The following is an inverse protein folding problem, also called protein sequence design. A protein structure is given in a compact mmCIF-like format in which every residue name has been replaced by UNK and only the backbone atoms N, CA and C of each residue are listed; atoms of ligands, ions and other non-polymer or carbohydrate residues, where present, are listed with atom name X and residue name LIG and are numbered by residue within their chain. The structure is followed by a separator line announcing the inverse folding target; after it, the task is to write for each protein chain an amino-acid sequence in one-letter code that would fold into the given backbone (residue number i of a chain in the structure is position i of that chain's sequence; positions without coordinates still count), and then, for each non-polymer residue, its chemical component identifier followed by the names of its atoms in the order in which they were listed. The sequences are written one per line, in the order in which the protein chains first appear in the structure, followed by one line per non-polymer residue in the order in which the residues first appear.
data_IF_880623855070
#
_entry.id   IF_880623855070
#
_cell.length_a   1.000
_cell.length_b   1.000
_cell.length_c   1.000
_cell.angle_alpha   90.00
_cell.angle_beta   90.00
_cell.angle_gamma   90.00
#
_symmetry.space_group_name_H-M   'P 1'
#
loop_
_entity.id
_entity.type
_entity.pdbx_description
1 polymer ?
#
# COMPACT_ATOMS: atom_id res chain seq x y z
N UNK A 1 -9.02 -10.01 11.25
CA UNK A 1 -9.76 -9.62 10.04
C UNK A 1 -8.49 -8.97 8.89
N UNK A 2 -8.36 -9.32 7.43
CA UNK A 2 -7.43 -8.31 6.26
C UNK A 2 -8.43 -8.08 5.62
N UNK A 3 -8.38 -6.00 5.25
CA UNK A 3 -8.82 -5.99 4.36
C UNK A 3 -7.95 -5.83 3.37
N UNK A 4 -8.40 -5.48 2.09
CA UNK A 4 -7.99 -5.21 0.75
C UNK A 4 -8.36 -4.26 -0.36
N UNK A 5 -7.95 -3.43 -0.88
CA UNK A 5 -8.50 -2.76 -2.24
C UNK A 5 -7.92 -3.39 -3.05
N UNK A 6 -9.20 -3.77 -4.28
CA UNK A 6 -8.73 -4.39 -5.61
C UNK A 6 -9.19 -3.95 -6.95
N UNK A 7 -9.10 -4.56 -7.65
CA UNK A 7 -9.47 -4.10 -9.37
C UNK A 7 -10.24 -5.54 -9.57
N UNK A 8 -11.45 -5.69 -10.14
CA UNK A 8 -12.03 -7.02 -11.05
C UNK A 8 -13.23 -5.90 -11.54
N UNK A 9 -12.92 -6.33 -13.03
CA UNK A 9 -13.33 -6.24 -14.43
C UNK A 9 -13.57 -4.30 -14.78
N UNK A 10 -12.40 -3.46 -14.22
CA UNK A 10 -11.97 -2.19 -14.42
C UNK A 10 -12.41 -1.43 -13.04
N UNK A 11 -13.21 -2.39 -12.41
CA UNK A 11 -13.60 -1.44 -11.08
C UNK A 11 -12.75 -1.68 -9.76
N UNK A 12 -12.50 -0.42 -9.26
CA UNK A 12 -11.95 -0.88 -7.79
C UNK A 12 -12.90 -1.07 -6.47
N UNK A 13 -12.96 -1.83 -5.97
CA UNK A 13 -13.43 -2.35 -4.31
C UNK A 13 -12.86 -2.55 -3.58
N UNK A 14 -13.02 -2.60 -2.32
CA UNK A 14 -13.14 -2.74 -1.09
C UNK A 14 -13.45 -4.48 -0.53
N UNK A 15 -12.86 -5.21 0.10
CA UNK A 15 -13.02 -6.78 0.40
C UNK A 15 -12.23 -6.83 1.75
N UNK A 16 -12.82 -7.60 1.90
CA UNK A 16 -12.52 -8.98 3.31
C UNK A 16 -11.86 -10.24 3.02
N UNK A 17 -10.40 -10.50 3.18
CA UNK A 17 -9.58 -11.29 2.67
C UNK A 17 -9.85 -12.73 3.83
N UNK A 18 -10.46 -13.47 3.44
CA UNK A 18 -10.38 -14.65 4.48
C UNK A 18 -9.97 -16.10 3.24
N UNK A 19 -9.27 -16.59 3.84
CA UNK A 19 -9.11 -18.30 2.95
C UNK A 19 -8.84 -18.35 1.44
N UNK A 20 -7.83 -17.41 1.03
CA UNK A 20 -8.17 -16.88 -0.44
C UNK A 20 -9.40 -16.52 -0.98
N UNK A 21 -10.75 -15.95 -0.64
CA UNK A 21 -11.92 -15.36 -0.89
C UNK A 21 -11.60 -14.24 -0.68
N UNK A 22 -12.04 -12.91 -1.83
CA UNK A 22 -12.30 -11.70 -1.04
C UNK A 22 -13.82 -11.16 -0.98
N UNK A 23 -14.65 -11.09 -0.01
CA UNK A 23 -15.76 -10.62 0.55
C UNK A 23 -15.81 -8.63 0.12
N UNK A 24 -16.55 -9.15 -0.94
CA UNK A 24 -16.84 -7.50 -1.02
C UNK A 24 -17.62 -6.79 -0.11
N UNK A 25 -17.21 -5.27 -0.10
CA UNK A 25 -17.94 -4.46 1.15
C UNK A 25 -18.17 -2.86 0.91
N UNK A 26 -19.34 -2.53 0.69
CA UNK A 26 -19.72 -1.66 0.28
C UNK A 26 -19.11 0.13 0.09
N UNK A 27 -17.64 0.33 1.24
CA UNK A 27 -17.56 1.23 1.33
C UNK A 27 -15.70 0.93 1.82
N UNK A 28 -14.56 2.00 1.75
CA UNK A 28 -13.80 1.88 2.21
C UNK A 28 -14.00 1.45 4.16
N UNK A 29 -13.02 0.97 4.20
CA UNK A 29 -12.95 0.68 5.76
C UNK A 29 -12.65 2.08 6.72
N UNK A 30 -11.79 2.29 5.71
CA UNK A 30 -11.27 3.58 6.61
C UNK A 30 -11.98 4.71 6.81
N UNK A 31 -12.41 5.30 8.10
CA UNK A 31 -13.52 6.38 8.49
C UNK A 31 -14.58 6.19 7.65
N UNK A 32 -15.17 5.13 7.18
CA UNK A 32 -16.29 5.31 6.93
C UNK A 32 -16.88 3.71 7.25
N UNK A 33 -18.41 3.71 7.52
CA UNK A 33 -19.53 2.31 7.86
C UNK A 33 -19.46 1.53 6.43
N UNK A 34 -19.14 0.22 6.49
CA UNK A 34 -19.31 -1.04 5.42
C UNK A 34 -20.86 -1.78 5.60
N UNK A 35 -20.89 -2.25 4.52
CA UNK A 35 -21.25 -3.65 4.96
C UNK A 35 -20.77 -4.69 3.70
N UNK A 36 -20.97 -5.95 3.97
CA UNK A 36 -21.07 -6.98 2.41
C UNK A 36 -22.15 -6.90 1.75
N UNK A 37 -21.41 -6.53 0.55
CA UNK A 37 -22.51 -6.68 -0.36
C UNK A 37 -22.99 -7.73 -0.80
N UNK A 38 -22.63 -9.44 0.00
CA UNK A 38 -22.52 -10.88 -0.78
C UNK A 38 -21.86 -10.85 -2.11
N UNK A 39 -21.56 -10.42 -2.65
CA UNK A 39 -20.05 -10.50 -3.70
C UNK A 39 -18.92 -11.30 -3.14
N UNK A 40 -18.71 -11.95 -3.84
CA UNK A 40 -17.23 -12.98 -3.81
C UNK A 40 -16.17 -13.01 -4.84
N UNK A 41 -14.94 -12.96 -4.78
CA UNK A 41 -14.24 -13.28 -6.12
C UNK A 41 -13.05 -14.08 -5.25
N UNK A 42 -12.65 -15.14 -5.38
CA UNK A 42 -10.95 -15.59 -5.15
C UNK A 42 -10.40 -14.84 -5.68
N UNK A 43 -9.08 -14.50 -4.18
CA UNK A 43 -7.62 -13.29 -4.20
C UNK A 43 -7.02 -13.67 -5.66
N UNK A 44 -6.74 -14.52 -6.49
CA UNK A 44 -6.28 -14.96 -7.98
C UNK A 44 -7.22 -14.42 -8.75
N UNK A 45 -8.38 -13.99 -9.20
CA UNK A 45 -8.98 -13.38 -9.94
C UNK A 45 -9.13 -11.82 -9.96
N UNK A 46 -8.12 -11.30 -8.53
CA UNK A 46 -8.67 -9.69 -8.62
C UNK A 46 -7.06 -9.30 -8.51
N UNK A 47 -6.95 -8.53 -9.10
CA UNK A 47 -5.77 -7.13 -9.00
C UNK A 47 -5.88 -6.23 -7.65
N UNK A 48 -4.88 -6.70 -6.89
CA UNK A 48 -4.42 -6.14 -5.54
C UNK A 48 -4.02 -4.61 -5.91
N UNK A 49 -4.60 -3.74 -5.07
CA UNK A 49 -4.24 -1.90 -5.50
C UNK A 49 -3.77 -1.81 -3.90
N UNK A 50 -3.57 -0.76 -3.82
CA UNK A 50 -2.83 0.28 -2.77
C UNK A 50 -3.93 0.46 -1.97
N UNK A 51 -3.98 0.10 -0.97
CA UNK A 51 -5.16 -0.25 -0.11
C UNK A 51 -5.88 1.48 0.42
N UNK A 52 -4.83 2.16 0.54
CA UNK A 52 -5.37 4.02 0.79
C UNK A 52 -4.77 4.57 -0.66
N UNK A 53 -5.54 4.77 -1.52
CA UNK A 53 -4.34 5.57 -2.90
C UNK A 53 -4.16 7.07 -2.38
N UNK A 54 -5.11 7.86 -1.93
CA UNK A 54 -5.10 9.11 -1.60
C UNK A 54 -5.03 9.40 -0.11
N UNK A 55 -3.90 9.42 0.49
CA UNK A 55 -3.83 9.66 2.00
C UNK A 55 -3.65 10.96 1.97
N UNK A 56 -4.26 11.68 2.96
CA UNK A 56 -4.13 13.10 3.48
C UNK A 56 -2.62 13.57 3.76
N UNK A 57 -1.73 12.36 3.85
CA UNK A 57 -0.04 12.60 4.48
C UNK A 57 0.74 11.30 4.27
N UNK A 58 1.59 11.39 3.95
CA UNK A 58 2.72 9.92 3.93
C UNK A 58 3.84 10.49 4.45
N UNK A 59 3.98 10.24 5.93
CA UNK A 59 5.25 10.79 6.89
C UNK A 59 6.27 8.85 6.26
N UNK A 60 7.41 9.07 6.09
CA UNK A 60 8.30 8.10 6.55
C UNK A 60 9.19 8.52 7.23
N UNK A 61 9.99 7.46 7.88
CA UNK A 61 11.28 7.40 8.66
C UNK A 61 12.59 7.02 7.99
N UNK A 62 13.56 8.21 7.83
CA UNK A 62 14.52 7.64 7.33
C UNK A 62 15.47 7.03 8.38
N UNK A 63 16.45 6.39 7.70
CA UNK A 63 17.39 5.21 9.03
C UNK A 63 16.85 4.34 9.91
N UNK A 64 15.48 4.04 9.63
CA UNK A 64 14.97 3.29 10.84
C UNK A 64 14.91 1.71 10.43
N UNK A 65 15.96 1.26 9.47
CA UNK A 65 16.48 -0.34 9.39
C UNK A 65 17.87 -0.13 9.62
N UNK A 66 18.35 -1.23 10.54
CA UNK A 66 19.95 -1.09 11.33
C UNK A 66 20.57 -1.36 9.21
N UNK A 67 20.08 -1.81 8.58
CA UNK A 67 21.07 -2.04 7.33
C UNK A 67 20.98 -0.68 6.16
N UNK A 68 19.97 0.34 6.69
CA UNK A 68 20.40 1.34 6.15
C UNK A 68 21.64 2.51 6.85
N UNK A 69 21.96 1.89 8.10
CA UNK A 69 22.64 2.68 8.70
C UNK A 69 24.10 3.19 8.45
N UNK A 70 24.75 1.56 7.45
CA UNK A 70 25.38 1.69 6.65
C UNK A 70 26.93 1.73 7.66
N UNK A 71 27.12 1.31 9.23
CA UNK A 71 28.16 1.35 10.51
C UNK A 71 28.21 2.87 10.86
N UNK A 72 26.99 3.51 10.45
CA UNK A 72 26.51 5.13 11.82
C UNK A 72 25.57 4.43 13.12
N UNK A 73 25.92 5.39 13.33
CA UNK A 73 25.22 5.76 15.18
C UNK A 73 23.41 5.59 14.65
N UNK A 74 22.80 4.95 15.47
CA UNK A 74 21.14 5.09 15.41
C UNK A 74 20.98 6.15 15.58
N UNK A 75 19.98 6.66 15.18
CA UNK A 75 19.29 7.99 15.32
C UNK A 75 18.70 8.16 16.59
N UNK A 76 19.25 8.87 17.71
CA UNK A 76 18.44 9.17 18.75
C UNK A 76 16.75 9.73 18.49
N UNK A 77 16.41 10.20 17.61
CA UNK A 77 14.93 10.75 17.57
C UNK A 77 14.73 10.23 16.43
N UNK A 78 12.96 10.29 16.00
CA UNK A 78 12.82 10.06 14.67
C UNK A 78 13.18 11.49 13.81
N UNK A 79 13.50 10.96 12.58
CA UNK A 79 13.64 11.60 11.08
C UNK A 79 12.69 11.22 10.16
N UNK A 80 11.22 12.27 10.35
CA UNK A 80 10.59 11.90 9.46
C UNK A 80 10.88 12.60 8.01
N UNK A 81 10.45 12.40 6.84
CA UNK A 81 10.60 12.50 5.68
C UNK A 81 9.03 12.12 5.08
N UNK A 82 8.74 13.48 3.89
CA UNK A 82 7.17 13.21 3.35
C UNK A 82 7.14 13.38 1.91
N UNK A 83 6.65 12.02 1.54
CA UNK A 83 6.29 11.68 0.20
C UNK A 83 5.38 11.79 -0.65
N UNK A 84 5.43 11.98 -2.48
CA UNK A 84 4.10 12.90 -2.58
C UNK A 84 2.69 11.38 -2.62
N UNK A 85 1.44 11.37 -3.23
CA UNK A 85 0.67 10.61 -3.07
C UNK A 85 0.86 9.90 -4.62
N UNK A 86 1.83 10.05 -5.54
CA UNK A 86 2.09 9.74 -6.86
C UNK A 86 3.24 8.41 -6.42
N UNK A 87 4.27 8.90 -5.56
CA UNK A 87 5.11 7.61 -5.15
C UNK A 87 3.90 6.01 -4.60
N UNK A 88 2.54 6.00 -4.19
CA UNK A 88 2.06 5.13 -3.90
C UNK A 88 1.63 4.32 -5.39
N UNK A 89 2.05 2.88 -5.23
CA UNK A 89 1.84 1.65 -6.10
C UNK A 89 1.30 0.67 -5.24
N UNK A 90 0.67 -0.20 -6.46
CA UNK A 90 -0.10 -1.54 -5.88
C UNK A 90 0.95 -2.54 -5.56
N UNK A 91 0.62 -3.74 -5.21
CA UNK A 91 1.24 -5.12 -4.97
C UNK A 91 1.80 -5.75 -6.64
N UNK A 92 2.77 -5.66 -7.14
CA UNK A 92 3.12 -6.11 -8.69
C UNK A 92 3.13 -4.42 -9.66
N UNK A 93 2.71 -3.71 -9.46
CA UNK A 93 2.96 -2.51 -9.99
C UNK A 93 4.95 -2.06 -10.24
N UNK A 94 5.12 -2.02 -11.29
CA UNK A 94 6.38 -1.11 -11.57
C UNK A 94 7.14 -0.21 -10.72
N UNK A 95 8.28 -0.45 -10.19
CA UNK A 95 8.95 1.15 -9.78
C UNK A 95 9.69 1.74 -11.09
N UNK A 96 9.20 2.88 -11.37
CA UNK A 96 9.69 3.60 -12.54
C UNK A 96 11.44 4.72 -11.92
N UNK A 97 12.04 3.94 -12.40
CA UNK A 97 13.44 4.75 -12.19
C UNK A 97 13.37 5.98 -13.22
N UNK A 98 14.13 6.79 -12.84
CA UNK A 98 14.36 8.48 -13.92
C UNK A 98 15.38 7.61 -14.89
N UNK A 99 15.46 8.05 -16.46
CA UNK A 99 16.90 7.28 -17.04
C UNK A 99 18.11 8.05 -16.64
N UNK A 100 18.24 8.59 -15.85
CA UNK A 100 19.68 9.32 -15.36
C UNK A 100 19.87 8.75 -13.89
N UNK A 101 18.96 8.25 -13.19
CA UNK A 101 18.86 7.92 -11.96
C UNK A 101 20.65 6.71 -11.60
N UNK A 102 21.36 7.32 -10.56
CA UNK A 102 22.17 6.73 -9.89
C UNK A 102 21.93 5.29 -9.20
N UNK A 103 22.85 5.09 -8.27
CA UNK A 103 22.12 3.97 -7.68
C UNK A 103 20.86 4.37 -6.30
N UNK A 104 20.30 3.90 -6.86
CA UNK A 104 18.94 3.80 -5.80
C UNK A 104 19.31 2.51 -5.16
N UNK A 105 18.89 3.12 -4.00
CA UNK A 105 18.17 2.52 -2.21
C UNK A 105 16.61 2.64 -1.94
N UNK A 106 16.09 1.14 -1.65
CA UNK A 106 15.19 1.10 -1.13
C UNK A 106 15.12 1.80 0.51
N UNK A 107 13.59 2.04 0.90
CA UNK A 107 13.51 2.71 2.01
C UNK A 107 11.87 2.16 3.04
#
# INVERSE_FOLDING_TARGET
MKFVRFEHSNNASYGIVEDEVVRVISNSPIGQDYNETGEKYNLSDVKILAPVPKPGKMLCLALNYGSHLLGADKPTRPEPFYKNNNAIIGPGDPIKLPEDSGLVVCE
#
